data_IF_295124669012
#
_entry.id   IF_295124669012
#
_cell.length_a   1.000
_cell.length_b   1.000
_cell.length_c   1.000
_cell.angle_alpha   90.00
_cell.angle_beta   90.00
_cell.angle_gamma   90.00
#
_symmetry.space_group_name_H-M   'P 1'
#
loop_
_entity.id
_entity.type
_entity.pdbx_description
1 polymer ?
#
# COMPACT_ATOMS: atom_id res chain seq x y z
N UNK A 1 37.25 14.25 -19.40
CA UNK A 1 37.80 15.27 -18.97
C UNK A 1 36.48 15.12 -17.94
N UNK A 2 36.25 15.45 -17.27
CA UNK A 2 35.44 15.28 -16.02
C UNK A 2 34.85 16.59 -15.77
N UNK A 3 33.95 16.42 -15.65
CA UNK A 3 32.88 18.07 -15.01
C UNK A 3 32.37 17.44 -13.67
N UNK A 4 32.70 17.29 -12.46
CA UNK A 4 31.82 17.27 -11.20
C UNK A 4 30.76 18.83 -11.21
N UNK A 5 29.93 18.61 -10.92
CA UNK A 5 29.08 19.77 -10.69
C UNK A 5 28.06 19.65 -9.06
N UNK A 6 28.88 20.01 -7.87
CA UNK A 6 28.03 19.61 -6.75
C UNK A 6 27.12 20.90 -6.61
N UNK A 7 25.54 20.51 -6.81
CA UNK A 7 24.87 21.58 -6.16
C UNK A 7 24.35 21.45 -4.51
N UNK A 8 24.65 22.12 -3.99
CA UNK A 8 24.66 22.45 -2.48
C UNK A 8 22.79 23.11 -2.27
N UNK A 9 22.90 22.01 -1.25
CA UNK A 9 21.34 22.13 -0.48
C UNK A 9 21.01 23.51 0.57
N UNK A 10 20.00 24.36 0.28
CA UNK A 10 19.85 25.05 0.91
C UNK A 10 18.74 25.14 1.66
N UNK A 11 18.70 24.96 3.11
CA UNK A 11 17.71 24.83 4.15
C UNK A 11 17.34 26.16 4.50
N UNK A 12 16.09 26.44 4.28
CA UNK A 12 15.24 27.34 4.43
C UNK A 12 13.96 26.86 6.04
N UNK A 13 14.67 27.11 7.45
CA UNK A 13 13.83 26.91 8.06
C UNK A 13 12.58 28.01 8.11
N UNK A 14 11.54 27.91 7.94
CA UNK A 14 10.44 28.98 8.54
C UNK A 14 9.89 28.71 9.54
N UNK A 15 10.38 29.04 10.86
CA UNK A 15 9.38 29.66 12.15
C UNK A 15 8.22 30.21 12.17
N UNK A 16 7.02 30.00 11.96
CA UNK A 16 5.98 30.86 12.28
C UNK A 16 5.34 30.68 13.58
N UNK A 17 5.35 31.50 14.23
CA UNK A 17 4.85 31.67 15.64
C UNK A 17 3.06 32.60 15.66
N UNK A 18 2.36 31.69 16.03
CA UNK A 18 0.87 32.45 15.98
C UNK A 18 0.85 32.51 17.04
N UNK A 19 0.45 33.67 17.83
CA UNK A 19 -0.20 33.81 19.37
C UNK A 19 -1.27 35.00 18.17
N UNK A 20 -2.98 34.16 19.24
CA UNK A 20 -3.38 35.14 18.78
C UNK A 20 -5.09 34.63 20.07
N UNK A 21 -4.93 35.22 21.01
CA UNK A 21 -5.84 34.90 21.97
C UNK A 21 -6.94 36.11 21.82
N UNK A 22 -8.50 35.45 22.40
CA UNK A 22 -9.45 36.32 22.89
C UNK A 22 -10.60 36.43 21.78
N UNK A 23 -12.03 36.40 22.44
CA UNK A 23 -12.99 37.13 22.88
C UNK A 23 -14.20 36.33 22.57
N UNK A 24 -15.12 35.97 23.59
CA UNK A 24 -16.31 35.89 23.46
C UNK A 24 -17.24 36.68 22.56
N UNK A 25 -18.61 36.34 21.69
CA UNK A 25 -20.09 36.47 22.33
C UNK A 25 -20.90 36.07 21.33
N UNK A 26 -22.07 35.59 21.64
CA UNK A 26 -23.38 35.05 21.07
C UNK A 26 -23.70 36.06 19.94
N UNK A 27 -24.12 34.90 19.18
CA UNK A 27 -26.18 34.63 18.92
C UNK A 27 -26.47 34.36 17.30
N UNK A 28 -26.61 33.05 17.98
CA UNK A 28 -28.48 32.47 16.78
C UNK A 28 -27.97 33.50 15.50
N UNK A 29 -28.27 32.44 14.34
CA UNK A 29 -29.45 31.45 13.49
C UNK A 29 -28.72 31.27 12.19
N UNK A 30 -30.04 30.09 12.12
CA UNK A 30 -30.04 29.65 11.02
C UNK A 30 -29.54 28.64 9.66
N UNK A 31 -29.01 27.82 9.58
CA UNK A 31 -29.08 26.81 8.16
C UNK A 31 -28.35 27.33 6.89
N UNK A 32 -27.35 26.63 6.50
CA UNK A 32 -27.34 26.25 5.35
C UNK A 32 -26.40 25.13 5.03
N UNK A 33 -26.86 23.81 5.16
CA UNK A 33 -26.00 22.74 5.23
C UNK A 33 -24.87 22.58 3.38
N UNK A 34 -24.66 23.24 3.55
CA UNK A 34 -23.01 23.69 2.02
C UNK A 34 -22.49 21.82 3.17
N UNK A 35 -22.47 20.81 2.48
CA UNK A 35 -21.48 19.60 2.69
C UNK A 35 -20.32 20.33 1.70
N UNK A 36 -19.91 20.75 1.83
CA UNK A 36 -18.15 21.10 1.85
C UNK A 36 -17.89 19.35 1.92
N UNK A 37 -17.90 18.68 0.27
CA UNK A 37 -16.45 17.10 -0.05
C UNK A 37 -15.15 17.92 -0.03
N UNK A 38 -15.23 17.69 1.44
CA UNK A 38 -13.56 18.07 1.16
C UNK A 38 -13.06 16.57 0.56
N UNK A 39 -12.75 16.42 -0.23
CA UNK A 39 -12.08 15.31 -0.71
C UNK A 39 -10.67 15.61 -0.64
N UNK A 40 -10.28 14.95 0.75
CA UNK A 40 -9.10 15.27 0.90
C UNK A 40 -7.68 14.44 0.27
N UNK A 41 -6.91 15.58 -0.78
CA UNK A 41 -6.00 15.28 -1.55
C UNK A 41 -5.02 14.13 -1.20
N UNK A 42 -5.41 12.59 -2.00
CA UNK A 42 -4.51 11.64 -1.16
C UNK A 42 -3.35 11.66 -1.70
N UNK A 43 -2.42 11.97 -1.08
CA UNK A 43 -1.04 12.06 -1.68
C UNK A 43 -0.44 11.05 -2.19
N UNK A 44 0.16 10.36 -3.41
CA UNK A 44 0.62 9.44 -4.08
C UNK A 44 1.82 9.33 -3.35
N UNK A 45 2.34 7.93 -3.61
CA UNK A 45 3.37 7.42 -2.77
C UNK A 45 4.88 7.79 -4.10
N UNK A 46 5.49 8.32 -3.59
CA UNK A 46 7.15 8.48 -4.36
C UNK A 46 7.63 7.13 -4.80
N UNK A 47 8.08 7.20 -6.34
CA UNK A 47 8.61 6.25 -6.89
C UNK A 47 10.52 5.84 -5.57
N UNK A 48 9.97 5.33 -5.26
CA UNK A 48 11.39 4.58 -4.23
C UNK A 48 12.81 4.46 -5.15
N UNK A 49 12.67 4.44 -6.54
CA UNK A 49 13.62 4.44 -7.51
C UNK A 49 14.54 3.36 -7.82
N UNK A 50 13.79 2.18 -7.15
CA UNK A 50 14.08 0.36 -7.39
C UNK A 50 13.63 0.19 -9.05
N UNK A 51 14.62 -0.79 -9.52
CA UNK A 51 14.65 -1.86 -10.53
C UNK A 51 13.84 -3.08 -10.22
N UNK A 52 13.34 -3.55 -9.23
CA UNK A 52 12.41 -4.71 -8.72
C UNK A 52 11.66 -4.56 -8.42
N UNK A 53 10.60 -5.24 -8.58
CA UNK A 53 8.99 -5.47 -7.84
C UNK A 53 8.97 -6.74 -7.10
N UNK A 54 9.53 -6.54 -5.76
CA UNK A 54 9.43 -7.61 -4.80
C UNK A 54 8.35 -8.30 -4.34
N UNK A 55 7.65 -9.61 -4.90
CA UNK A 55 6.55 -9.82 -4.68
C UNK A 55 6.53 -11.37 -3.61
N UNK A 56 5.77 -11.22 -2.10
CA UNK A 56 6.18 -12.16 -1.18
C UNK A 56 4.78 -13.09 -1.57
N UNK A 57 5.21 -14.18 -1.65
CA UNK A 57 3.95 -15.55 -2.32
C UNK A 57 4.22 -16.56 -0.77
N UNK A 58 2.82 -17.65 -1.14
CA UNK A 58 3.30 -19.03 -0.15
C UNK A 58 3.39 -20.04 -1.48
N UNK A 59 2.79 -19.80 -2.71
CA UNK A 59 3.10 -20.49 -3.43
C UNK A 59 2.96 -20.21 -4.99
N UNK A 60 2.42 -20.58 -6.18
CA UNK A 60 3.01 -20.17 -7.55
C UNK A 60 1.58 -19.64 -8.17
N UNK A 61 0.02 -20.29 -7.20
CA UNK A 61 -0.51 -19.83 -7.84
C UNK A 61 -1.05 -18.35 -8.03
N UNK A 62 -0.65 -17.17 -7.27
CA UNK A 62 -0.90 -15.93 -7.51
C UNK A 62 0.48 -15.44 -9.10
N UNK A 63 1.88 -15.88 -8.91
CA UNK A 63 2.83 -15.69 -9.87
C UNK A 63 1.96 -16.09 -11.20
N UNK A 64 1.41 -17.44 -11.16
CA UNK A 64 0.84 -17.97 -12.47
C UNK A 64 -0.49 -17.06 -13.32
N UNK A 65 -1.25 -16.32 -12.20
CA UNK A 65 -2.06 -15.74 -12.55
C UNK A 65 -1.70 -14.39 -12.87
N UNK A 66 -0.26 -13.54 -12.44
CA UNK A 66 0.13 -12.11 -12.68
C UNK A 66 0.54 -12.81 -14.14
N UNK A 67 1.28 -14.01 -13.98
CA UNK A 67 2.00 -14.38 -15.67
C UNK A 67 1.04 -14.30 -16.86
N UNK A 68 -0.44 -14.59 -16.30
CA UNK A 68 -1.31 -14.74 -17.53
C UNK A 68 -1.84 -13.44 -17.91
N UNK A 69 -2.09 -12.87 -17.04
CA UNK A 69 -2.91 -11.52 -16.95
C UNK A 69 -2.60 -10.04 -16.95
N UNK A 70 -1.19 -10.12 -16.18
CA UNK A 70 -0.89 -8.62 -16.73
C UNK A 70 -0.25 -7.98 -17.91
N UNK A 71 -0.56 -7.58 -18.33
CA UNK A 71 -1.15 -7.34 -20.05
C UNK A 71 0.91 -7.27 -20.35
N UNK A 72 1.03 -6.09 -19.59
CA UNK A 72 2.71 -5.71 -20.04
C UNK A 72 4.14 -6.66 -19.37
N UNK A 73 3.67 -7.89 -19.02
CA UNK A 73 4.67 -8.43 -18.18
C UNK A 73 5.28 -10.06 -19.59
N UNK A 74 6.30 -9.41 -19.64
CA UNK A 74 7.31 -10.23 -20.27
C UNK A 74 7.86 -12.08 -19.30
N UNK A 75 7.64 -12.68 -20.06
CA UNK A 75 7.71 -14.08 -19.16
C UNK A 75 9.10 -14.28 -19.26
N UNK A 76 9.71 -14.05 -20.38
CA UNK A 76 11.30 -14.24 -20.94
C UNK A 76 12.17 -13.93 -19.68
N UNK A 77 11.66 -12.73 -19.99
CA UNK A 77 13.13 -11.54 -19.22
C UNK A 77 12.30 -11.41 -17.78
N UNK A 78 10.84 -11.46 -17.23
CA UNK A 78 10.59 -11.62 -16.18
C UNK A 78 10.46 -10.50 -15.57
N UNK A 79 10.12 -9.43 -16.58
CA UNK A 79 9.61 -8.02 -16.30
C UNK A 79 9.13 -6.82 -16.90
N UNK A 80 8.42 -6.25 -16.66
CA UNK A 80 7.45 -5.10 -17.01
C UNK A 80 8.35 -3.91 -16.94
N UNK A 81 8.57 -3.36 -18.55
CA UNK A 81 9.50 -2.42 -19.30
C UNK A 81 10.83 -2.94 -18.30
N UNK A 82 11.47 -2.14 -17.94
CA UNK A 82 12.81 -2.08 -16.93
C UNK A 82 12.61 -2.45 -15.70
N UNK A 83 11.39 -2.97 -15.16
CA UNK A 83 11.52 -3.24 -14.12
C UNK A 83 11.31 -4.74 -13.85
N UNK A 84 12.34 -5.64 -12.96
CA UNK A 84 12.28 -6.93 -12.83
C UNK A 84 11.30 -7.27 -11.58
N UNK A 85 10.36 -8.81 -11.94
CA UNK A 85 9.29 -9.03 -11.10
C UNK A 85 10.08 -10.13 -10.41
N UNK A 86 9.55 -10.22 -9.23
CA UNK A 86 10.74 -11.74 -8.29
C UNK A 86 10.13 -11.81 -7.34
N UNK A 87 9.08 -13.19 -7.46
CA UNK A 87 8.50 -13.68 -6.89
C UNK A 87 9.20 -14.56 -5.88
N UNK A 88 9.59 -14.09 -3.95
CA UNK A 88 9.95 -14.87 -3.19
C UNK A 88 8.86 -16.08 -2.72
N UNK A 89 9.35 -17.00 -3.19
CA UNK A 89 8.37 -18.02 -2.68
C UNK A 89 8.86 -18.82 -1.43
N UNK A 90 7.69 -18.68 -0.60
CA UNK A 90 8.30 -19.25 1.22
C UNK A 90 6.51 -20.07 1.50
N UNK A 91 6.80 -21.68 1.56
CA UNK A 91 5.73 -22.20 2.44
C UNK A 91 4.59 -21.66 3.10
N UNK A 92 3.49 -22.15 3.08
CA UNK A 92 2.97 -21.29 4.13
C UNK A 92 2.41 -22.66 5.56
N UNK A 93 3.15 -23.91 5.34
CA UNK A 93 2.91 -24.81 6.17
C UNK A 93 4.10 -24.56 7.74
N UNK A 94 3.38 -24.38 8.91
CA UNK A 94 3.62 -24.38 10.06
C UNK A 94 4.06 -22.91 10.58
N UNK A 95 3.16 -22.00 9.27
CA UNK A 95 3.80 -20.75 9.45
C UNK A 95 5.26 -19.90 8.92
N UNK A 96 5.48 -20.89 7.97
CA UNK A 96 7.25 -20.21 7.85
C UNK A 96 7.03 -19.46 6.60
N UNK A 97 5.77 -19.06 6.01
CA UNK A 97 5.62 -17.80 5.31
C UNK A 97 5.50 -16.59 5.95
N UNK A 98 4.51 -16.25 7.09
CA UNK A 98 4.36 -15.40 7.72
C UNK A 98 5.76 -15.26 9.02
N UNK A 99 6.28 -16.08 8.89
CA UNK A 99 7.75 -15.92 9.86
C UNK A 99 8.84 -15.58 8.97
N UNK A 100 9.02 -15.53 7.84
CA UNK A 100 9.87 -15.36 6.70
C UNK A 100 9.56 -13.52 6.48
N UNK A 101 7.91 -13.19 6.17
CA UNK A 101 7.36 -12.03 5.62
C UNK A 101 7.79 -11.13 6.99
N UNK A 102 7.40 -11.27 8.06
CA UNK A 102 7.93 -10.52 9.35
C UNK A 102 9.30 -10.00 9.45
N UNK A 103 10.14 -11.21 9.30
CA UNK A 103 11.65 -10.68 9.43
C UNK A 103 11.89 -10.34 8.58
N UNK A 104 11.35 -10.02 7.11
CA UNK A 104 11.59 -9.08 6.14
C UNK A 104 11.43 -7.91 6.10
N UNK A 105 9.74 -7.89 6.44
CA UNK A 105 9.25 -6.53 6.68
C UNK A 105 10.45 -5.36 8.11
N UNK A 106 10.68 -5.81 9.00
CA UNK A 106 11.42 -5.55 10.22
C UNK A 106 12.80 -4.83 9.30
N UNK A 107 13.15 -5.96 8.15
CA UNK A 107 14.67 -5.07 7.62
C UNK A 107 13.58 -3.81 6.14
N UNK A 108 12.85 -3.77 5.96
CA UNK A 108 12.36 -3.04 4.88
C UNK A 108 13.04 -1.42 4.79
N UNK A 109 12.77 -1.07 6.20
CA UNK A 109 13.51 0.97 6.25
C UNK A 109 15.26 0.59 5.54
N UNK A 110 15.30 -0.32 6.16
CA UNK A 110 17.53 -0.71 6.16
C UNK A 110 17.58 -1.25 4.59
N UNK A 111 16.66 -1.89 4.12
CA UNK A 111 17.03 -2.44 2.61
C UNK A 111 16.81 -1.19 1.87
N UNK A 112 17.94 -1.59 0.78
CA UNK A 112 17.77 -1.19 -0.47
C UNK A 112 16.74 -1.20 -1.23
N UNK A 113 16.75 -0.29 -2.20
CA UNK A 113 15.45 -0.26 -3.24
C UNK A 113 14.85 -1.43 -4.34
N UNK A 114 15.89 -2.19 -4.67
CA UNK A 114 15.98 -3.31 -5.09
C UNK A 114 15.60 -4.87 -4.49
N UNK A 115 15.86 -4.76 -2.80
CA UNK A 115 15.31 -5.57 -2.06
C UNK A 115 14.30 -5.25 -0.89
N UNK A 116 13.87 -4.09 -0.89
CA UNK A 116 12.36 -3.66 0.13
C UNK A 116 11.36 -4.98 -0.62
N UNK A 117 10.40 -5.58 0.26
CA UNK A 117 9.15 -5.30 0.02
C UNK A 117 8.47 -5.06 -1.26
N UNK A 118 7.60 -4.98 -2.15
CA UNK A 118 7.06 -3.89 -2.60
C UNK A 118 4.87 -4.47 -2.42
N UNK A 119 5.07 -6.04 -2.88
CA UNK A 119 3.94 -6.33 -2.65
C UNK A 119 4.31 -8.02 -1.97
N UNK A 120 3.07 -7.89 -0.90
CA UNK A 120 3.03 -9.33 -0.40
C UNK A 120 1.68 -9.92 -0.40
N UNK A 121 1.08 -11.22 -0.50
CA UNK A 121 -0.10 -12.32 -0.04
C UNK A 121 -0.28 -11.87 1.21
N UNK A 122 -1.46 -12.17 1.87
CA UNK A 122 -2.21 -12.18 2.90
C UNK A 122 -3.58 -13.06 3.05
N UNK A 123 -3.81 -14.17 4.22
CA UNK A 123 -4.93 -14.92 4.21
C UNK A 123 -5.78 -13.94 5.35
N UNK A 124 -6.86 -14.07 5.05
CA UNK A 124 -8.14 -13.33 5.64
C UNK A 124 -8.18 -13.07 7.19
N UNK A 125 -7.49 -14.53 7.55
CA UNK A 125 -7.33 -14.72 9.23
C UNK A 125 -6.35 -14.12 9.70
N UNK A 126 -5.43 -13.85 9.23
CA UNK A 126 -4.53 -12.94 9.55
C UNK A 126 -3.97 -11.61 9.03
N UNK A 127 -5.03 -11.16 7.60
CA UNK A 127 -4.46 -9.61 7.40
C UNK A 127 -4.45 -8.77 8.15
N UNK A 128 -5.40 -8.75 8.91
CA UNK A 128 -5.26 -7.65 10.51
C UNK A 128 -4.49 -7.16 10.66
N UNK A 129 -3.43 -8.36 11.51
CA UNK A 129 -1.83 -8.06 11.61
C UNK A 129 -1.01 -7.20 10.54
N UNK A 130 -1.23 -7.00 9.39
CA UNK A 130 -0.25 -6.11 8.62
C UNK A 130 -1.31 -4.72 8.09
N UNK A 131 -2.36 -4.77 7.73
CA UNK A 131 -3.52 -3.66 8.02
C UNK A 131 -3.67 -2.82 8.96
N UNK A 132 -3.57 -3.37 10.02
CA UNK A 132 -4.01 -2.17 11.29
C UNK A 132 -2.27 -1.87 11.85
N UNK A 133 -1.48 -1.87 11.21
CA UNK A 133 -0.21 -0.84 11.01
C UNK A 133 -0.03 0.15 10.06
N UNK A 134 1.17 0.38 9.87
CA UNK A 134 1.71 1.29 8.99
C UNK A 134 2.54 0.50 8.19
N UNK A 135 2.73 -0.79 8.15
CA UNK A 135 3.24 -1.51 7.23
C UNK A 135 2.63 -2.06 5.21
N UNK A 136 1.11 -1.94 5.37
CA UNK A 136 0.74 -1.56 4.34
C UNK A 136 0.05 -0.71 4.23
N UNK A 137 0.32 -0.07 3.22
CA UNK A 137 0.15 1.30 2.43
C UNK A 137 -1.48 1.57 2.25
N UNK A 138 -1.77 2.78 2.00
CA UNK A 138 -3.41 2.95 1.68
C UNK A 138 -3.49 2.64 0.40
N UNK A 139 -4.20 1.87 -0.63
CA UNK A 139 -4.69 1.19 -1.76
C UNK A 139 -4.93 2.68 -2.81
N UNK A 140 -5.47 3.36 -2.03
CA UNK A 140 -5.72 4.99 -2.86
C UNK A 140 -4.52 5.58 -3.26
N UNK A 141 -3.42 5.64 -2.38
CA UNK A 141 -2.23 6.32 -2.63
C UNK A 141 -1.24 5.62 -3.71
N UNK A 142 -1.28 4.64 -3.91
CA UNK A 142 -1.29 3.59 -5.13
C UNK A 142 -1.81 3.86 -6.18
N UNK A 143 -2.67 5.01 -5.96
CA UNK A 143 -3.40 5.58 -7.99
C UNK A 143 -4.48 5.06 -8.08
N UNK A 144 -5.39 3.97 -7.13
CA UNK A 144 -6.35 3.21 -7.02
C UNK A 144 -7.77 3.90 -6.59
N UNK A 145 -8.88 3.82 -7.53
CA UNK A 145 -10.20 4.42 -7.36
C UNK A 145 -11.25 3.84 -6.97
N UNK A 146 -12.07 4.65 -6.32
CA UNK A 146 -13.45 3.69 -5.67
C UNK A 146 -14.00 2.89 -6.87
N UNK A 147 -13.68 3.97 -8.19
CA UNK A 147 -14.24 3.16 -9.41
C UNK A 147 -13.16 1.26 -9.95
N UNK A 148 -12.11 1.04 -9.46
CA UNK A 148 -11.37 -0.17 -9.76
C UNK A 148 -11.53 -0.45 -8.50
N UNK A 149 -12.28 -0.24 -7.38
CA UNK A 149 -12.37 -1.41 -6.47
C UNK A 149 -14.50 -1.76 -6.14
N UNK A 150 -15.27 -0.76 -7.28
CA UNK A 150 -16.71 -0.91 -7.00
C UNK A 150 -16.90 -2.42 -7.46
N UNK A 151 -16.32 -2.75 -7.90
CA UNK A 151 -16.72 -4.82 -8.22
C UNK A 151 -16.18 -6.13 -7.40
N UNK A 152 -15.80 -5.14 -6.19
CA UNK A 152 -15.10 -6.01 -5.00
C UNK A 152 -16.04 -6.32 -4.00
N UNK A 153 -16.15 -7.68 -3.39
CA UNK A 153 -17.43 -8.35 -2.53
C UNK A 153 -16.70 -6.96 -1.20
N UNK A 154 -17.84 -6.44 -0.49
CA UNK A 154 -17.84 -5.89 0.53
C UNK A 154 -16.93 -6.21 2.06
N UNK A 155 -17.27 -7.42 1.99
CA UNK A 155 -16.62 -8.22 3.21
C UNK A 155 -15.04 -8.54 2.93
N UNK A 156 -15.10 -8.12 1.63
CA UNK A 156 -13.18 -8.47 1.40
C UNK A 156 -12.75 -6.89 1.53
N UNK A 157 -13.25 -6.04 1.30
CA UNK A 157 -12.40 -4.41 1.60
C UNK A 157 -12.87 -4.29 3.16
N UNK A 158 -13.69 -4.67 3.69
CA UNK A 158 -14.56 -4.35 5.28
C UNK A 158 -13.21 -5.26 6.32
N UNK A 159 -12.63 -5.94 5.60
CA UNK A 159 -11.22 -7.11 6.64
C UNK A 159 -10.04 -6.56 6.01
N UNK A 160 -9.68 -5.79 4.99
CA UNK A 160 -8.33 -5.13 4.66
C UNK A 160 -8.43 -3.64 5.17
N UNK A 161 -9.76 -3.12 6.11
CA UNK A 161 -10.05 -1.67 6.16
C UNK A 161 -9.37 -1.26 7.45
N UNK A 162 -8.25 -0.50 8.03
CA UNK A 162 -7.84 -0.38 8.87
C UNK A 162 -9.29 0.61 9.66
N UNK A 163 -9.34 0.62 10.93
CA UNK A 163 -9.56 0.95 12.03
C UNK A 163 -9.90 2.99 11.66
N UNK A 164 -8.83 3.35 11.11
CA UNK A 164 -9.51 4.82 10.57
C UNK A 164 -9.97 4.73 9.26
N UNK A 165 -10.65 3.71 8.77
CA UNK A 165 -11.10 3.60 7.54
C UNK A 165 -10.48 3.93 6.01
N UNK A 166 -8.99 3.71 6.09
CA UNK A 166 -8.16 3.27 5.04
C UNK A 166 -8.66 1.79 5.13
N UNK A 167 -8.44 1.75 3.36
CA UNK A 167 -7.56 0.34 2.82
C UNK A 167 -6.77 -0.01 2.75
N UNK A 168 -6.14 -0.95 3.32
CA UNK A 168 -5.07 -0.99 3.14
C UNK A 168 -4.58 -2.63 2.20
N UNK A 169 -5.31 -3.83 1.57
CA UNK A 169 -4.57 -4.34 0.43
C UNK A 169 -6.43 -4.18 -0.32
N UNK A 170 -5.87 -5.30 -1.16
CA UNK A 170 -7.32 -5.68 -2.49
C UNK A 170 -7.30 -7.04 -2.06
N UNK A 171 -8.39 -7.88 -2.36
CA UNK A 171 -8.60 -9.19 -2.53
C UNK A 171 -8.33 -9.65 -4.38
N UNK A 172 -7.74 -10.88 -4.26
CA UNK A 172 -7.11 -10.80 -5.86
C UNK A 172 -7.95 -12.19 -6.02
N UNK A 173 -8.68 -12.89 -4.88
CA UNK A 173 -9.87 -14.42 -5.13
C UNK A 173 -10.75 -14.47 -4.30
N UNK A 174 -11.71 -14.41 -4.22
CA UNK A 174 -13.21 -15.24 -3.46
C UNK A 174 -13.45 -16.15 -3.09
N UNK A 175 -13.08 -17.11 -1.93
CA UNK A 175 -13.20 -18.31 -1.37
C UNK A 175 -14.19 -18.58 -0.98
N UNK A 176 -15.56 -19.09 -1.21
CA UNK A 176 -16.75 -19.20 -0.66
C UNK A 176 -16.58 -19.97 0.72
N UNK A 177 -17.11 -19.55 1.69
CA UNK A 177 -16.95 -20.49 2.68
C UNK A 177 -18.91 -21.39 2.78
N UNK A 178 -18.37 -22.70 3.58
CA UNK A 178 -19.43 -23.66 3.47
C UNK A 178 -19.45 -24.37 4.42
N UNK A 179 -20.38 -24.85 5.18
CA UNK A 179 -20.49 -25.95 6.27
C UNK A 179 -21.11 -27.29 5.64
N UNK A 180 -20.18 -28.45 6.50
CA UNK A 180 -21.13 -29.95 5.54
C UNK A 180 -20.95 -30.69 6.64
N UNK A 181 -22.73 -30.94 7.22
CA UNK A 181 -22.84 -31.74 8.16
C UNK A 181 -23.32 -33.12 8.04
#
# INVERSE_FOLDING_TARGET
>A
RKKWLALALSMAMVVGSITGCGGSDSNKDASNSSKSNDSAKVETVADGGGKVLNIYVWNTEFKERFEKYYPDYNKDTQSIGDVKVKFVTNTNEGGVYQKKLDAALKKQDSASADDKIDMFLCEMDYVNKYTNTDTALDIKSLGLTDDDLSQMYDYTKQAATKSDGTLRAVSWQGCPGGFVY
#
